data_IF_733922712960
#
_entry.id   IF_733922712960
#
_cell.length_a   1.000
_cell.length_b   1.000
_cell.length_c   1.000
_cell.angle_alpha   90.00
_cell.angle_beta   90.00
_cell.angle_gamma   90.00
#
_symmetry.space_group_name_H-M   'P 1'
#
loop_
_entity.id
_entity.type
_entity.pdbx_description
1 polymer ?
#
# COMPACT_ATOMS: atom_id res chain seq x y z
N UNK A 1 9.60 2.63 -23.12
CA UNK A 1 10.36 2.15 -22.00
C UNK A 1 11.54 2.12 -21.63
N UNK A 2 11.94 3.21 -20.68
CA UNK A 2 13.32 3.40 -20.40
C UNK A 2 13.43 1.70 -19.10
N UNK A 3 14.84 0.87 -19.71
CA UNK A 3 15.16 0.03 -19.11
C UNK A 3 15.63 0.44 -17.38
N UNK A 4 15.35 -0.27 -16.47
CA UNK A 4 16.06 -0.30 -15.25
C UNK A 4 17.01 -0.23 -15.56
N UNK A 5 17.66 1.24 -15.20
CA UNK A 5 19.23 1.89 -15.25
C UNK A 5 20.34 1.19 -14.33
N UNK A 6 19.59 0.34 -13.56
CA UNK A 6 20.29 0.15 -11.93
C UNK A 6 19.33 -1.44 -11.54
N UNK A 7 20.27 -2.13 -10.53
CA UNK A 7 19.56 -3.24 -9.60
C UNK A 7 18.38 -2.29 -8.66
N UNK A 8 19.59 -1.25 -7.99
CA UNK A 8 18.43 -0.32 -7.02
C UNK A 8 16.86 -0.04 -7.08
N UNK A 9 16.94 0.00 -8.88
CA UNK A 9 15.35 0.38 -9.61
C UNK A 9 15.02 -0.86 -9.98
N UNK A 10 15.15 -1.82 -9.85
CA UNK A 10 14.41 -3.19 -9.86
C UNK A 10 14.04 -3.79 -8.24
N UNK A 11 14.68 -3.51 -7.35
CA UNK A 11 14.84 -3.52 -6.09
C UNK A 11 13.74 -3.12 -5.82
N UNK A 12 13.36 -1.37 -6.19
CA UNK A 12 12.54 -0.58 -5.54
C UNK A 12 11.03 -0.83 -6.37
N UNK A 13 11.25 -1.33 -7.63
CA UNK A 13 9.47 -2.15 -8.32
C UNK A 13 9.53 -3.30 -7.35
N UNK A 14 10.27 -4.26 -7.43
CA UNK A 14 9.69 -5.18 -6.71
C UNK A 14 9.32 -4.99 -5.22
N UNK A 15 9.83 -3.96 -4.45
CA UNK A 15 9.32 -3.45 -3.42
C UNK A 15 8.02 -3.38 -3.50
N UNK A 16 7.70 -1.95 -3.92
CA UNK A 16 6.07 -1.60 -4.60
C UNK A 16 5.34 -2.74 -4.72
N UNK A 17 5.66 -3.79 -5.06
CA UNK A 17 4.83 -4.65 -5.68
C UNK A 17 4.94 -5.54 -4.54
N UNK A 18 5.82 -5.81 -3.87
CA UNK A 18 5.29 -6.44 -2.49
C UNK A 18 4.30 -5.93 -1.49
N UNK A 19 4.66 -4.64 -1.61
CA UNK A 19 4.14 -3.68 -0.97
C UNK A 19 2.31 -3.72 -1.27
N UNK A 20 1.74 -3.79 -2.21
CA UNK A 20 0.67 -3.41 -3.01
C UNK A 20 0.16 -5.07 -2.71
N UNK A 21 0.86 -6.33 -2.76
CA UNK A 21 -0.07 -7.33 -2.27
C UNK A 21 0.15 -7.67 -0.51
N UNK A 22 0.97 -7.31 0.04
CA UNK A 22 1.24 -7.04 1.32
C UNK A 22 -0.13 -7.17 2.35
N UNK A 23 -1.13 -8.02 2.41
CA UNK A 23 -2.06 -8.39 3.24
C UNK A 23 -1.56 -9.08 4.53
N UNK A 24 -0.22 -9.80 4.54
CA UNK A 24 0.26 -10.11 6.01
C UNK A 24 -0.11 -9.72 7.36
N UNK A 25 0.31 -8.25 7.30
CA UNK A 25 0.24 -7.50 8.23
C UNK A 25 -1.26 -7.57 9.15
N UNK A 26 -2.60 -7.72 8.25
CA UNK A 26 -3.67 -7.61 8.33
C UNK A 26 -4.41 -8.74 8.47
N UNK A 27 -3.71 -9.88 7.87
CA UNK A 27 -4.69 -11.28 7.38
C UNK A 27 -5.16 -11.57 8.62
N UNK A 28 -4.73 -11.73 9.57
CA UNK A 28 -5.00 -12.35 10.98
C UNK A 28 -6.06 -11.56 11.57
N UNK A 29 -5.85 -10.19 11.51
CA UNK A 29 -6.68 -9.43 11.97
C UNK A 29 -8.71 -9.74 11.66
N UNK A 30 -8.13 -9.48 9.76
CA UNK A 30 -9.40 -9.69 9.19
C UNK A 30 -10.01 -10.70 9.47
N UNK A 31 -8.90 -12.29 9.24
CA UNK A 31 -9.50 -13.76 9.85
C UNK A 31 -10.47 -13.64 10.39
N UNK A 32 -9.84 -13.30 11.64
CA UNK A 32 -11.02 -12.76 13.47
C UNK A 32 -12.00 -12.42 13.14
N UNK A 33 -12.09 -11.12 12.43
CA UNK A 33 -13.20 -10.42 12.36
C UNK A 33 -14.48 -10.84 11.71
N UNK A 34 -14.29 -12.24 10.89
CA UNK A 34 -15.08 -12.22 9.61
C UNK A 34 -15.83 -13.14 10.70
N UNK A 35 -17.10 -13.59 9.79
CA UNK A 35 -18.50 -14.66 10.45
C UNK A 35 -17.59 -15.91 9.83
N UNK A 36 -17.27 -16.39 9.17
CA UNK A 36 -16.98 -17.65 8.53
C UNK A 36 -15.29 -17.26 8.24
N UNK A 37 -14.29 -17.60 9.46
CA UNK A 37 -13.05 -17.59 8.90
C UNK A 37 -12.74 -18.61 8.49
N UNK A 38 -13.25 -19.82 7.96
CA UNK A 38 -12.81 -20.70 6.90
C UNK A 38 -13.22 -20.32 5.96
N UNK A 39 -14.25 -19.43 5.42
CA UNK A 39 -13.78 -18.92 4.29
C UNK A 39 -12.76 -17.76 3.51
N UNK A 40 -12.40 -17.81 4.53
CA UNK A 40 -11.18 -16.05 5.07
C UNK A 40 -10.16 -16.69 3.58
N UNK A 41 -9.65 -17.91 3.39
CA UNK A 41 -8.61 -17.88 2.50
C UNK A 41 -9.25 -18.34 0.77
N UNK A 42 -10.71 -18.33 0.64
CA UNK A 42 -11.07 -18.32 -0.53
C UNK A 42 -11.49 -16.96 -0.94
N UNK A 43 -11.65 -15.74 0.09
CA UNK A 43 -12.53 -14.53 -0.27
C UNK A 43 -10.70 -13.58 -0.33
N UNK A 44 -9.86 -13.56 0.26
CA UNK A 44 -8.64 -13.61 -0.10
C UNK A 44 -7.97 -13.77 -1.43
N UNK A 45 -7.94 -15.06 -1.77
CA UNK A 45 -7.72 -15.46 -3.41
C UNK A 45 -8.40 -14.57 -4.36
N UNK A 46 -9.86 -14.30 -4.32
CA UNK A 46 -10.46 -13.75 -5.12
C UNK A 46 -10.09 -12.32 -4.70
N UNK A 47 -9.74 -11.28 -3.80
CA UNK A 47 -9.01 -10.41 -3.66
C UNK A 47 -7.94 -10.23 -4.21
N UNK A 48 -7.14 -10.84 -4.24
CA UNK A 48 -5.98 -10.47 -4.71
C UNK A 48 -5.64 -10.64 -6.11
N UNK A 49 -6.51 -11.86 -7.12
CA UNK A 49 -6.59 -11.94 -8.15
C UNK A 49 -7.33 -10.67 -8.63
N UNK A 50 -8.52 -10.09 -8.42
CA UNK A 50 -8.87 -9.07 -8.52
C UNK A 50 -8.00 -8.00 -8.50
N UNK A 51 -7.33 -7.52 -7.55
CA UNK A 51 -6.56 -6.71 -7.22
C UNK A 51 -5.54 -6.81 -8.15
N UNK A 52 -4.89 -8.33 -8.60
CA UNK A 52 -3.88 -8.30 -9.74
C UNK A 52 -4.14 -7.64 -11.25
N UNK A 53 -5.61 -8.11 -11.21
CA UNK A 53 -6.00 -7.80 -12.40
C UNK A 53 -6.29 -6.53 -12.89
N UNK A 54 -6.64 -5.85 -12.47
CA UNK A 54 -6.52 -3.97 -11.77
C UNK A 54 -5.76 -3.58 -11.77
N UNK A 55 -4.71 -4.18 -11.45
CA UNK A 55 -2.77 -3.24 -11.46
C UNK A 55 -2.70 -3.79 -12.89
N UNK A 56 -2.82 -4.89 -13.24
CA UNK A 56 -2.30 -5.31 -14.73
C UNK A 56 -2.90 -4.19 -15.94
N UNK A 57 -4.44 -4.28 -15.61
CA UNK A 57 -4.95 -3.24 -16.55
C UNK A 57 -4.74 -1.79 -16.52
N UNK A 58 -4.11 -1.24 -15.48
CA UNK A 58 -4.26 -0.20 -14.97
C UNK A 58 -2.40 0.45 -15.99
N UNK A 59 -1.51 -0.53 -15.23
CA UNK A 59 -0.14 -0.49 -15.55
C UNK A 59 0.09 -0.67 -16.82
N UNK A 60 -1.10 -1.57 -17.45
CA UNK A 60 -1.17 -1.33 -19.20
C UNK A 60 -1.47 -0.51 -19.81
N UNK A 61 -2.26 0.06 -19.33
CA UNK A 61 -3.02 1.34 -19.76
C UNK A 61 -1.76 2.52 -20.03
N UNK A 62 -1.36 3.06 -18.39
CA UNK A 62 -0.39 3.98 -18.44
C UNK A 62 0.81 3.90 -18.98
N UNK A 63 1.28 2.60 -19.42
CA UNK A 63 2.81 2.04 -20.21
C UNK A 63 1.97 2.56 -21.19
N UNK A 64 0.76 2.36 -22.26
CA UNK A 64 0.56 2.65 -23.54
C UNK A 64 0.59 4.40 -23.55
N UNK A 65 -0.20 4.91 -22.68
CA UNK A 65 0.19 6.41 -22.84
C UNK A 65 1.25 7.00 -22.77
N UNK A 66 2.14 6.61 -22.21
CA UNK A 66 3.43 6.79 -22.16
C UNK A 66 4.98 6.41 -23.33
N UNK A 67 3.84 5.81 -24.02
CA UNK A 67 5.12 4.55 -25.10
C UNK A 67 5.13 5.70 -26.70
N UNK A 68 4.52 6.88 -26.02
CA UNK A 68 4.81 7.55 -27.62
C UNK A 68 6.06 7.99 -28.13
N UNK A 69 6.26 8.27 -29.16
CA UNK A 69 7.83 8.67 -29.86
C UNK A 69 8.17 10.11 -28.97
N UNK A 70 6.85 10.85 -28.76
CA UNK A 70 7.15 12.32 -28.41
C UNK A 70 6.73 13.01 -26.60
N UNK A 71 7.24 11.51 -26.30
CA UNK A 71 6.99 11.46 -24.60
C UNK A 71 8.26 11.21 -24.21
N UNK A 72 9.45 12.39 -23.93
CA UNK A 72 10.69 12.56 -23.67
C UNK A 72 10.74 12.25 -22.23
N UNK A 73 9.22 12.39 -21.48
CA UNK A 73 9.28 12.57 -20.08
C UNK A 73 8.93 11.33 -19.48
N UNK A 74 9.90 11.31 -18.59
CA UNK A 74 9.76 9.48 -17.50
C UNK A 74 8.42 9.74 -16.79
N UNK A 75 7.98 8.95 -16.51
CA UNK A 75 7.02 8.36 -16.44
C UNK A 75 6.67 8.82 -14.56
N UNK A 76 6.33 9.68 -14.11
CA UNK A 76 6.47 10.42 -12.91
C UNK A 76 5.79 9.58 -12.03
N UNK A 77 6.75 9.21 -10.97
CA UNK A 77 6.49 8.55 -9.57
C UNK A 77 4.83 8.68 -8.92
N UNK A 78 4.04 9.63 -9.79
CA UNK A 78 2.95 9.73 -8.73
C UNK A 78 2.42 9.97 -10.10
N UNK A 79 1.41 8.91 -11.17
CA UNK A 79 0.59 8.97 -12.50
C UNK A 79 -0.62 10.80 -11.83
N UNK A 80 -0.94 10.60 -10.84
CA UNK A 80 -1.92 11.49 -10.47
C UNK A 80 -1.37 13.10 -10.77
N UNK A 81 -0.15 12.94 -10.61
CA UNK A 81 0.57 14.26 -11.06
C UNK A 81 0.57 14.78 -12.07
N UNK A 82 0.92 13.73 -13.38
CA UNK A 82 0.69 14.20 -14.66
C UNK A 82 -0.68 14.11 -15.81
N UNK A 83 -1.47 13.82 -14.37
CA UNK A 83 -3.12 14.14 -14.86
C UNK A 83 -3.05 15.54 -15.43
N UNK A 84 -3.69 16.03 -16.72
CA UNK A 84 -4.43 17.24 -17.26
C UNK A 84 -5.07 17.89 -15.79
N UNK A 85 -5.24 19.06 -16.08
CA UNK A 85 -6.37 19.57 -15.22
C UNK A 85 -7.55 19.68 -15.80
N UNK A 86 -8.63 19.58 -15.44
CA UNK A 86 -10.05 19.48 -15.93
C UNK A 86 -10.92 18.07 -14.89
N UNK A 87 -12.31 18.93 -14.79
CA UNK A 87 -12.99 17.77 -14.10
C UNK A 87 -12.81 16.22 -13.86
N UNK A 88 -12.67 15.55 -15.08
CA UNK A 88 -12.23 14.39 -14.83
C UNK A 88 -10.81 14.08 -14.34
N UNK A 89 -9.97 14.58 -14.25
CA UNK A 89 -9.10 14.23 -13.38
C UNK A 89 -8.49 14.72 -11.94
N UNK A 90 -9.62 15.78 -11.86
CA UNK A 90 -10.23 16.57 -10.59
C UNK A 90 -10.84 15.26 -9.33
N UNK A 91 -12.07 14.05 -10.41
CA UNK A 91 -12.98 13.43 -9.82
C UNK A 91 -11.93 12.29 -9.73
N UNK A 92 -10.94 11.59 -10.57
CA UNK A 92 -10.26 10.86 -10.15
C UNK A 92 -9.14 10.94 -8.95
N UNK A 93 -8.55 12.57 -8.68
CA UNK A 93 -7.98 12.77 -7.64
C UNK A 93 -8.47 12.88 -6.03
N UNK A 94 -9.89 13.37 -6.03
CA UNK A 94 -10.99 12.86 -5.01
C UNK A 94 -11.07 11.67 -5.01
N UNK A 95 -11.72 10.76 -5.78
CA UNK A 95 -12.01 9.60 -5.60
C UNK A 95 -10.70 9.06 -5.01
N UNK A 96 -9.48 9.19 -5.60
CA UNK A 96 -8.37 8.60 -5.07
C UNK A 96 -8.57 8.87 -3.23
N UNK A 97 -8.59 10.08 -3.05
CA UNK A 97 -8.36 10.81 -1.64
C UNK A 97 -9.36 10.25 -0.94
N UNK A 98 -10.35 9.83 -1.28
CA UNK A 98 -11.79 9.14 -0.26
C UNK A 98 -11.43 7.53 -0.21
N UNK A 99 -10.64 7.46 -1.09
CA UNK A 99 -9.93 5.99 -1.37
C UNK A 99 -9.08 5.80 0.25
N UNK A 100 -8.06 6.52 0.00
CA UNK A 100 -6.92 6.26 0.76
C UNK A 100 -7.56 6.93 2.48
N UNK A 101 -8.65 7.95 2.32
CA UNK A 101 -9.10 7.99 4.02
C UNK A 101 -9.51 6.81 4.49
N UNK A 102 -10.50 6.27 3.21
CA UNK A 102 -11.36 4.98 3.76
C UNK A 102 -10.33 4.01 4.55
N UNK A 103 -9.04 3.95 3.83
CA UNK A 103 -8.20 2.78 4.10
C UNK A 103 -7.48 3.03 5.82
N UNK A 104 -7.15 4.06 5.75
CA UNK A 104 -6.61 4.92 7.59
C UNK A 104 -7.14 3.87 8.50
N UNK A 105 -8.47 3.75 8.75
CA UNK A 105 -8.99 3.14 9.25
C UNK A 105 -8.63 1.75 9.82
N UNK A 106 -8.30 0.83 8.52
CA UNK A 106 -7.68 -0.57 8.85
C UNK A 106 -6.06 -0.61 8.97
N UNK A 107 -5.65 0.16 8.65
CA UNK A 107 -4.15 0.26 9.50
C UNK A 107 -4.05 0.69 10.56
N UNK A 108 -4.61 1.67 11.36
CA UNK A 108 -4.73 2.50 12.29
C UNK A 108 -5.26 1.10 13.83
N UNK A 109 -6.08 0.28 13.12
CA UNK A 109 -6.72 -0.60 14.15
C UNK A 109 -5.49 -1.18 14.54
N UNK A 110 -5.11 -1.99 13.69
CA UNK A 110 -3.41 -2.95 13.72
C UNK A 110 -2.66 -1.93 14.38
N UNK A 111 -2.22 -1.08 14.22
CA UNK A 111 -1.11 -0.46 15.28
C UNK A 111 -1.65 -0.13 16.36
N UNK A 112 -2.78 0.70 16.50
CA UNK A 112 -3.63 0.85 17.79
C UNK A 112 -3.72 -0.01 18.84
N UNK A 113 -4.04 -1.39 18.44
CA UNK A 113 -3.69 -2.26 19.17
C UNK A 113 -2.62 -2.97 19.88
N UNK A 114 -1.53 -3.10 19.23
CA UNK A 114 0.16 -2.53 19.39
C UNK A 114 0.14 -1.81 20.87
N UNK A 115 -0.10 -0.87 20.39
CA UNK A 115 0.34 0.58 21.45
C UNK A 115 -0.74 0.15 22.54
N UNK A 116 -1.93 -0.06 22.54
CA UNK A 116 -2.82 -0.25 23.40
C UNK A 116 -2.40 -1.23 24.31
N UNK A 117 -1.88 -2.31 23.96
CA UNK A 117 -1.38 -3.87 24.65
C UNK A 117 -0.47 -2.94 25.51
N UNK A 118 0.30 -2.17 25.44
CA UNK A 118 1.36 -1.32 25.82
C UNK A 118 1.32 -0.40 26.88
N UNK A 119 0.19 0.05 26.29
CA UNK A 119 -0.69 1.44 27.88
C UNK A 119 -1.90 1.29 28.27
N UNK A 120 -1.96 0.26 28.94
CA UNK A 120 -3.47 -0.22 29.36
C UNK A 120 -4.13 0.95 30.19
N UNK A 121 -3.49 2.05 30.72
CA UNK A 121 -3.79 2.87 31.49
C UNK A 121 -4.62 4.44 30.42
N UNK A 122 -4.42 4.43 28.96
CA UNK A 122 -4.49 5.32 28.30
C UNK A 122 -6.00 5.10 27.61
N UNK A 123 -6.92 6.05 27.17
CA UNK A 123 -7.80 5.93 26.83
C UNK A 123 -7.79 5.69 25.13
N UNK A 124 -8.43 4.44 24.72
CA UNK A 124 -8.72 4.13 23.32
C UNK A 124 -8.41 4.75 22.33
N UNK A 125 -9.13 6.28 22.61
CA UNK A 125 -8.99 7.50 21.59
C UNK A 125 -8.02 8.24 21.81
N UNK A 126 -7.49 8.43 22.48
CA UNK A 126 -5.86 9.16 23.10
C UNK A 126 -5.10 8.39 21.98
N UNK A 127 -4.76 6.96 22.16
CA UNK A 127 -3.66 6.69 21.71
C UNK A 127 -4.09 6.06 20.18
N UNK A 128 -4.95 6.03 19.48
CA UNK A 128 -5.29 6.36 18.34
C UNK A 128 -5.12 7.38 17.77
N UNK A 129 -5.66 8.53 18.42
CA UNK A 129 -5.37 10.13 18.00
C UNK A 129 -3.88 10.36 17.57
N UNK A 130 -3.12 9.85 18.93
CA UNK A 130 -1.83 9.97 18.77
C UNK A 130 -0.96 9.36 18.24
N UNK A 131 -2.04 8.09 17.50
CA UNK A 131 -0.63 7.23 16.12
C UNK A 131 -1.04 7.77 15.17
N UNK A 132 -2.48 8.47 14.53
CA UNK A 132 -2.94 8.74 13.87
C UNK A 132 -2.20 10.51 13.58
N UNK A 133 -1.85 10.98 14.61
CA UNK A 133 -0.92 12.54 14.38
C UNK A 133 0.18 11.90 13.76
N UNK A 134 0.84 11.16 14.79
CA UNK A 134 2.36 10.58 14.30
C UNK A 134 2.64 10.24 13.08
N UNK A 135 1.51 9.47 12.59
CA UNK A 135 1.62 8.86 11.14
C UNK A 135 1.88 9.87 9.90
N UNK A 136 0.68 11.31 10.63
CA UNK A 136 0.59 12.63 9.86
C UNK A 136 1.70 13.06 9.60
N UNK A 137 2.50 13.46 10.75
CA UNK A 137 4.00 13.85 10.19
C UNK A 137 4.68 13.53 10.42
N UNK A 138 4.79 12.11 10.10
CA UNK A 138 5.59 11.26 9.44
C UNK A 138 5.82 11.63 8.09
N UNK A 139 4.46 11.68 7.40
CA UNK A 139 4.19 11.73 6.28
C UNK A 139 4.61 13.12 5.41
N UNK A 140 4.00 14.04 6.57
CA UNK A 140 4.51 15.48 6.41
C UNK A 140 6.00 15.76 5.72
N UNK A 141 6.98 15.32 6.77
CA UNK A 141 8.13 15.25 7.37
C UNK A 141 9.27 13.97 5.96
N UNK A 142 8.43 13.27 5.18
CA UNK A 142 8.72 12.21 4.25
C UNK A 142 8.37 12.52 2.43
N UNK A 143 9.04 13.76 1.85
CA UNK A 143 8.17 13.88 0.51
C UNK A 143 8.51 12.84 0.02
N UNK A 144 9.66 11.82 -0.24
CA UNK A 144 9.40 10.81 -1.01
C UNK A 144 8.62 9.00 -1.10
N UNK A 145 7.68 9.65 -0.84
CA UNK A 145 6.38 8.51 -0.72
C UNK A 145 7.27 6.96 -1.58
N UNK A 146 7.45 7.23 -3.07
CA UNK A 146 7.87 5.81 -3.45
C UNK A 146 9.31 5.31 -2.97
N UNK A 147 9.94 5.88 -2.48
CA UNK A 147 11.05 5.37 -1.75
C UNK A 147 10.37 4.87 -0.35
N UNK A 148 9.44 5.50 0.33
CA UNK A 148 9.23 4.88 1.79
C UNK A 148 8.44 3.73 1.21
N UNK A 149 7.57 3.47 0.25
CA UNK A 149 6.78 2.47 -0.30
C UNK A 149 7.49 1.25 -0.38
N UNK A 150 8.40 1.76 -1.20
CA UNK A 150 9.47 0.50 -1.87
C UNK A 150 10.21 -0.05 -0.57
N UNK A 151 10.97 0.74 0.03
CA UNK A 151 11.76 0.32 1.12
C UNK A 151 10.66 -0.49 1.88
N UNK A 152 9.83 0.26 3.19
CA UNK A 152 8.73 -0.88 3.69
C UNK A 152 8.28 -2.14 3.16
N UNK A 153 7.93 -1.88 1.57
CA UNK A 153 7.58 -3.01 0.86
C UNK A 153 8.89 -4.54 0.52
N UNK A 154 9.66 -3.66 0.44
CA UNK A 154 11.15 -4.41 0.39
C UNK A 154 11.41 -5.32 2.01
N UNK A 155 11.66 -4.23 3.07
CA UNK A 155 11.99 -4.86 4.14
C UNK A 155 10.61 -5.80 5.20
N UNK A 156 9.71 -4.38 5.67
CA UNK A 156 8.74 -5.06 6.45
C UNK A 156 7.61 -6.16 5.42
N UNK A 157 7.07 -6.08 4.58
CA UNK A 157 6.08 -7.11 3.97
C UNK A 157 6.97 -8.29 3.19
N UNK A 158 8.09 -8.28 3.02
CA UNK A 158 8.78 -9.00 2.18
C UNK A 158 9.43 -10.49 3.23
N UNK A 159 9.51 -9.34 4.95
CA UNK A 159 10.12 -10.38 5.88
C UNK A 159 8.80 -10.94 6.59
N UNK A 160 7.59 -10.11 6.70
CA UNK A 160 6.69 -10.12 7.52
C UNK A 160 5.88 -11.90 6.71
N UNK A 161 5.55 -11.70 5.20
CA UNK A 161 4.75 -12.42 4.85
C UNK A 161 5.62 -13.81 4.01
N UNK A 162 6.70 -13.47 3.80
CA UNK A 162 8.15 -14.70 3.40
C UNK A 162 9.07 -14.97 4.45
N UNK A 163 9.72 -14.26 4.92
CA UNK A 163 10.32 -14.98 5.80
C UNK A 163 9.82 -15.38 7.32
N UNK A 164 9.26 -14.64 7.95
CA UNK A 164 8.62 -15.45 9.13
C UNK A 164 7.34 -16.64 8.89
N UNK A 165 6.72 -16.97 8.23
CA UNK A 165 6.01 -18.14 8.07
C UNK A 165 6.90 -19.50 8.10
N UNK A 166 8.01 -19.35 7.01
CA UNK A 166 8.75 -20.78 7.55
C UNK A 166 9.87 -20.78 8.53
N UNK A 167 10.25 -19.64 9.18
CA UNK A 167 10.80 -19.22 10.11
C UNK A 167 9.93 -19.96 11.51
N UNK A 168 8.72 -19.83 11.66
CA UNK A 168 7.48 -20.27 12.75
C UNK A 168 7.19 -21.49 12.65
N UNK A 169 7.55 -22.40 11.68
CA UNK A 169 6.98 -23.81 11.32
C UNK A 169 8.40 -24.52 11.09
N UNK A 170 9.16 -23.87 11.39
CA UNK A 170 10.69 -24.60 11.88
C UNK A 170 10.51 -24.75 13.20
#
# INVERSE_FOLDING_TARGET
>A
WTKPDSVADVGAAVGVMAFCFGVAPVALHLEASMAAPERFAAAQRVALFTAFAAYVIVGAGVARLYDGPDVNDSVPGNVLDALPTGFTPTLVRLAMAAACVASIPIGLVGCGEIVEARMPRCRRLVVRGLVAVAAALVAYAMPAFALVVGLVGAVAVCTLSFALPPLVHL
#
